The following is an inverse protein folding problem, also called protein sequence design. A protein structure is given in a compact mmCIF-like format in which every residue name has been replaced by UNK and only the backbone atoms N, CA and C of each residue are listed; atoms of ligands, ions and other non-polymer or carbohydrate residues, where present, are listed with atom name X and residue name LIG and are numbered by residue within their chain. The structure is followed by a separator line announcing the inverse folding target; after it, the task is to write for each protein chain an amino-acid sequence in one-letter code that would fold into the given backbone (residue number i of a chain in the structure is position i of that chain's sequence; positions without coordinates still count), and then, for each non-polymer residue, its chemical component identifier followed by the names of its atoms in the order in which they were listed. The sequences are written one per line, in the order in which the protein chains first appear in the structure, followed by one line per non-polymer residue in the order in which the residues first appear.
data_IF_947135241358
#
_entry.id   IF_947135241358
#
_cell.length_a   1.000
_cell.length_b   1.000
_cell.length_c   1.000
_cell.angle_alpha   90.00
_cell.angle_beta   90.00
_cell.angle_gamma   90.00
#
_symmetry.space_group_name_H-M   'P 1'
#
loop_
_entity.id
_entity.type
_entity.pdbx_description
1 polymer ?
#
# COMPACT_ATOMS: atom_id res chain seq x y z
N UNK A 1 29.05 37.71 -11.55
CA UNK A 1 28.35 36.41 -11.41
C UNK A 1 29.22 35.00 -11.20
N UNK A 2 28.57 34.15 -9.95
CA UNK A 2 29.14 32.96 -9.76
C UNK A 2 28.68 31.67 -11.01
N UNK A 3 29.30 31.95 -12.14
CA UNK A 3 28.46 30.90 -13.03
C UNK A 3 29.64 29.86 -12.75
N UNK A 4 30.68 29.74 -12.13
CA UNK A 4 31.18 28.48 -12.03
C UNK A 4 30.65 27.83 -10.82
N UNK A 5 30.40 28.20 -9.84
CA UNK A 5 29.60 28.05 -8.69
C UNK A 5 28.55 27.01 -9.02
N UNK A 6 28.03 27.89 -10.12
CA UNK A 6 26.07 27.43 -10.72
C UNK A 6 26.46 26.35 -11.06
N UNK A 7 27.71 26.49 -12.30
CA UNK A 7 28.03 25.41 -13.27
C UNK A 7 28.55 23.46 -12.42
N UNK A 8 28.86 23.87 -11.22
CA UNK A 8 29.46 22.88 -10.38
C UNK A 8 28.21 22.60 -9.90
N UNK A 9 27.37 22.80 -9.31
CA UNK A 9 26.00 22.55 -8.73
C UNK A 9 25.03 21.58 -9.52
N UNK A 10 24.98 22.33 -10.63
CA UNK A 10 24.18 21.34 -11.67
C UNK A 10 24.68 20.09 -12.07
N UNK A 11 26.34 20.05 -12.60
CA UNK A 11 26.77 19.30 -13.02
C UNK A 11 26.75 17.84 -11.63
N UNK A 12 26.31 18.05 -10.87
CA UNK A 12 26.11 17.09 -9.22
C UNK A 12 24.61 16.80 -9.04
N UNK A 13 23.84 17.71 -9.70
CA UNK A 13 22.38 17.49 -9.49
C UNK A 13 22.20 16.10 -9.65
N UNK A 14 21.75 15.23 -9.10
CA UNK A 14 20.88 14.19 -8.95
C UNK A 14 19.40 13.94 -9.37
N UNK A 15 18.78 13.93 -10.02
CA UNK A 15 17.26 13.82 -10.21
C UNK A 15 16.66 13.23 -9.18
N UNK A 16 15.81 13.75 -7.75
CA UNK A 16 15.59 12.60 -7.27
C UNK A 16 14.48 11.29 -7.67
N UNK A 17 14.67 9.94 -7.48
CA UNK A 17 13.91 9.43 -7.90
C UNK A 17 12.42 9.41 -7.72
N UNK A 18 11.89 9.08 -9.16
CA UNK A 18 10.11 9.35 -8.79
C UNK A 18 9.86 8.17 -7.78
N UNK A 19 9.03 8.18 -6.45
CA UNK A 19 8.92 6.80 -5.95
C UNK A 19 7.58 6.34 -6.57
N UNK A 20 6.63 7.33 -6.98
CA UNK A 20 5.07 6.45 -7.44
C UNK A 20 5.33 7.41 -8.71
N UNK A 21 5.30 6.71 -10.26
CA UNK A 21 4.59 7.10 -10.81
C UNK A 21 3.04 7.30 -11.12
N UNK A 22 2.49 8.00 -11.06
CA UNK A 22 1.06 8.12 -11.21
C UNK A 22 0.76 8.57 -12.83
N UNK A 23 1.60 8.70 -13.71
CA UNK A 23 1.62 8.69 -15.10
C UNK A 23 1.60 7.83 -16.11
N UNK A 24 0.76 7.47 -16.18
CA UNK A 24 0.80 5.96 -17.63
C UNK A 24 1.73 6.82 -18.81
N UNK A 25 2.25 5.44 -19.76
CA UNK A 25 3.27 5.94 -20.88
C UNK A 25 2.40 7.00 -21.73
N UNK A 26 1.59 7.32 -21.64
CA UNK A 26 0.91 8.54 -22.60
C UNK A 26 0.32 9.95 -21.58
N UNK A 27 1.20 9.84 -20.59
CA UNK A 27 1.26 11.06 -19.85
C UNK A 27 -0.16 11.04 -19.57
N UNK A 28 -0.86 10.67 -18.98
CA UNK A 28 -2.07 10.57 -18.28
C UNK A 28 -1.92 10.23 -16.80
N UNK A 29 -2.55 11.50 -15.70
CA UNK A 29 -2.91 11.18 -14.39
C UNK A 29 -3.79 10.17 -14.22
N UNK A 30 -3.19 9.18 -13.16
CA UNK A 30 -4.07 7.77 -12.65
C UNK A 30 -3.91 7.81 -11.16
N UNK A 31 -3.55 9.10 -10.77
CA UNK A 31 -3.71 9.35 -9.08
C UNK A 31 -4.46 8.45 -8.37
N UNK A 32 -5.98 9.35 -8.67
CA UNK A 32 -7.05 8.87 -7.90
C UNK A 32 -7.46 7.46 -8.21
N UNK A 33 -8.04 7.14 -9.54
CA UNK A 33 -7.79 5.72 -9.92
C UNK A 33 -6.97 4.47 -9.13
N UNK A 34 -5.85 4.79 -9.20
CA UNK A 34 -4.65 4.10 -8.33
C UNK A 34 -5.14 4.16 -6.57
N UNK A 35 -5.37 4.93 -6.07
CA UNK A 35 -5.43 5.28 -4.94
C UNK A 35 -7.01 4.36 -4.45
N UNK A 36 -8.24 5.22 -5.58
CA UNK A 36 -9.56 3.66 -5.24
C UNK A 36 -9.12 2.27 -5.35
N UNK A 37 -8.24 2.02 -6.48
CA UNK A 37 -8.36 0.62 -6.63
C UNK A 37 -7.02 0.27 -5.50
N UNK A 38 -6.32 0.97 -4.80
CA UNK A 38 -5.33 0.45 -3.73
C UNK A 38 -6.74 0.42 -2.82
N UNK A 39 -7.56 1.34 -2.29
CA UNK A 39 -8.44 0.95 -0.98
C UNK A 39 -9.20 0.00 -1.27
N UNK A 40 -10.29 -0.42 -1.77
CA UNK A 40 -11.24 -1.48 -2.46
C UNK A 40 -9.85 -2.99 -2.22
N UNK A 41 -8.98 -3.18 -2.99
CA UNK A 41 -8.13 -4.03 -2.52
C UNK A 41 -7.63 -4.25 -1.38
N UNK A 42 -7.27 -3.62 -0.28
CA UNK A 42 -6.75 -3.79 0.47
C UNK A 42 -7.66 -3.46 1.65
N UNK A 43 -9.21 -3.51 1.28
CA UNK A 43 -10.41 -3.53 2.08
C UNK A 43 -10.91 -5.10 1.92
N UNK A 44 -10.83 -5.49 0.75
CA UNK A 44 -10.90 -7.33 0.27
C UNK A 44 -9.86 -8.30 1.16
N UNK A 45 -8.69 -7.73 0.97
CA UNK A 45 -7.37 -8.79 1.05
C UNK A 45 -7.77 -8.42 2.75
N UNK A 46 -8.01 -7.42 3.62
CA UNK A 46 -8.43 -7.45 5.01
C UNK A 46 -9.63 -8.15 5.24
N UNK A 47 -10.77 -8.01 4.39
CA UNK A 47 -12.07 -9.20 4.90
C UNK A 47 -11.24 -11.05 4.62
N UNK A 48 -10.58 -10.96 3.86
CA UNK A 48 -10.10 -12.50 3.41
C UNK A 48 -9.26 -12.77 4.39
N UNK A 49 -8.05 -11.78 4.76
CA UNK A 49 -7.74 -11.92 6.07
C UNK A 49 -8.61 -12.83 7.40
N UNK A 50 -9.61 -11.88 7.76
CA UNK A 50 -10.35 -11.97 8.80
C UNK A 50 -10.54 -13.31 8.35
N UNK A 51 -11.50 -13.86 6.91
CA UNK A 51 -11.90 -15.01 7.19
C UNK A 51 -11.26 -16.13 7.07
N UNK A 52 -10.08 -16.10 6.83
CA UNK A 52 -9.09 -17.31 6.79
C UNK A 52 -8.60 -17.57 8.37
N UNK A 53 -8.20 -16.54 8.93
CA UNK A 53 -7.96 -16.37 10.40
C UNK A 53 -9.07 -16.73 11.30
N UNK A 54 -10.71 -16.72 11.18
CA UNK A 54 -11.69 -17.32 11.84
C UNK A 54 -11.66 -18.72 11.40
N UNK A 55 -11.72 -19.04 10.14
CA UNK A 55 -11.04 -20.89 9.54
C UNK A 55 -10.28 -21.47 10.28
N UNK A 56 -8.86 -20.69 10.28
CA UNK A 56 -8.24 -21.38 11.16
C UNK A 56 -8.31 -21.40 12.50
N UNK A 57 -8.52 -20.60 13.21
CA UNK A 57 -9.29 -20.42 14.55
C UNK A 57 -9.95 -21.90 15.21
N UNK A 58 -11.23 -21.46 14.13
CA UNK A 58 -12.13 -22.62 14.47
C UNK A 58 -11.93 -24.15 14.06
N UNK A 59 -10.49 -24.58 13.39
CA UNK A 59 -10.24 -25.77 12.96
C UNK A 59 -8.78 -26.06 14.15
N UNK A 60 -8.18 -25.25 14.96
CA UNK A 60 -7.59 -25.58 15.75
C UNK A 60 -8.05 -25.73 17.31
N UNK A 61 -8.16 -26.73 17.73
CA UNK A 61 -8.33 -27.34 19.27
C UNK A 61 -8.16 -26.68 20.09
N UNK A 62 -6.59 -26.25 19.86
CA UNK A 62 -6.64 -25.16 21.25
C UNK A 62 -6.94 -23.81 21.19
N UNK A 63 -7.28 -23.17 19.99
CA UNK A 63 -8.11 -21.80 20.25
C UNK A 63 -9.37 -21.56 19.52
N UNK A 64 -10.26 -22.54 18.85
CA UNK A 64 -11.36 -22.79 18.49
C UNK A 64 -12.55 -22.07 19.79
N UNK A 65 -12.00 -21.91 21.12
CA UNK A 65 -12.84 -21.89 22.73
C UNK A 65 -13.01 -20.33 22.10
N UNK A 66 -12.01 -19.29 21.07
CA UNK A 66 -11.83 -17.98 21.22
C UNK A 66 -12.96 -17.63 20.16
N UNK A 67 -13.86 -18.29 19.62
CA UNK A 67 -14.48 -18.23 18.65
C UNK A 67 -16.25 -18.18 19.73
N UNK A 68 -15.88 -18.99 20.79
CA UNK A 68 -17.37 -19.38 21.36
C UNK A 68 -17.08 -18.16 22.42
N UNK A 69 -16.34 -17.68 23.00
CA UNK A 69 -16.80 -16.28 24.00
C UNK A 69 -17.15 -14.90 23.04
N UNK A 70 -16.84 -15.38 21.82
CA UNK A 70 -17.20 -14.09 21.00
C UNK A 70 -19.19 -13.92 20.62
N UNK A 71 -19.92 -14.73 20.68
CA UNK A 71 -20.67 -15.19 20.70
C UNK A 71 -22.08 -14.80 21.47
N UNK A 72 -21.62 -14.75 23.06
CA UNK A 72 -22.24 -14.32 24.19
C UNK A 72 -22.49 -13.06 24.69
N UNK A 73 -21.57 -12.07 23.68
CA UNK A 73 -22.26 -10.50 23.88
C UNK A 73 -23.04 -9.91 22.68
#
# INVERSE_FOLDING_TARGET
MDNEQVAAETKAYRKIPVITDFTDADGKDHMKEEIERNYYQIKEDVAQIITKELLRIENDPNLKHLLETAEDE
#
